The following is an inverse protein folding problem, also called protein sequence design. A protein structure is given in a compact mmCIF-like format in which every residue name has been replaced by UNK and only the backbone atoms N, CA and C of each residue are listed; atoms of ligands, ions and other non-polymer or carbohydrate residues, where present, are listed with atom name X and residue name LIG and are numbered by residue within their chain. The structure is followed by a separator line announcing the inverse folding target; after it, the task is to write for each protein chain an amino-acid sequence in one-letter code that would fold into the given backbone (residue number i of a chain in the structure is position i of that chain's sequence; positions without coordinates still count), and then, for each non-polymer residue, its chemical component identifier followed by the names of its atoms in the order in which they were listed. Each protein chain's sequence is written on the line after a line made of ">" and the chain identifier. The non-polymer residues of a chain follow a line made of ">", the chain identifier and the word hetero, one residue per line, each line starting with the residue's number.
data_IF_189012854622
#
_entry.id   IF_189012854622
#
_cell.length_a   1.000
_cell.length_b   1.000
_cell.length_c   1.000
_cell.angle_alpha   90.00
_cell.angle_beta   90.00
_cell.angle_gamma   90.00
#
_symmetry.space_group_name_H-M   'P 1'
#
loop_
_entity.id
_entity.type
_entity.pdbx_description
1 polymer ?
#
# COMPACT_ATOMS: atom_id res chain seq x y z
N UNK A 1 16.24 5.80 -11.11
CA UNK A 1 14.79 6.05 -11.41
C UNK A 1 14.15 6.44 -12.27
N UNK A 2 14.13 7.24 -13.59
CA UNK A 2 13.91 7.25 -14.56
C UNK A 2 13.79 6.03 -15.10
N UNK A 3 14.58 5.32 -14.96
CA UNK A 3 14.79 3.97 -15.54
C UNK A 3 13.57 2.78 -15.11
N UNK A 4 12.55 2.97 -14.05
CA UNK A 4 11.32 2.44 -13.80
C UNK A 4 10.35 2.37 -14.81
N UNK A 5 10.59 3.58 -15.48
CA UNK A 5 9.59 4.24 -16.53
C UNK A 5 9.69 3.81 -17.75
N UNK A 6 10.87 3.19 -18.15
CA UNK A 6 11.38 3.01 -19.31
C UNK A 6 11.36 1.63 -19.82
N UNK A 7 10.31 1.74 -20.86
CA UNK A 7 10.08 0.54 -21.65
C UNK A 7 11.10 0.60 -22.59
N UNK A 8 12.47 0.20 -22.92
CA UNK A 8 13.34 -0.03 -24.23
C UNK A 8 12.42 -0.10 -25.25
N UNK A 9 10.90 -0.77 -26.09
CA UNK A 9 10.72 -1.07 -26.97
C UNK A 9 9.43 0.36 -27.08
N UNK A 10 9.64 1.57 -26.44
CA UNK A 10 8.66 2.11 -26.58
C UNK A 10 9.16 3.48 -26.38
N UNK A 11 9.29 4.52 -27.63
CA UNK A 11 10.10 5.84 -26.71
C UNK A 11 9.29 6.50 -25.98
N UNK A 12 9.59 6.17 -25.18
CA UNK A 12 9.76 6.70 -23.60
C UNK A 12 10.16 7.86 -22.62
N UNK A 13 9.10 8.95 -22.39
CA UNK A 13 9.33 9.83 -21.74
C UNK A 13 10.05 9.96 -20.69
N UNK A 14 10.30 8.80 -19.66
CA UNK A 14 10.90 8.31 -18.25
C UNK A 14 9.60 8.92 -17.49
N UNK A 15 8.43 9.14 -17.70
CA UNK A 15 7.19 8.88 -17.05
C UNK A 15 6.26 7.85 -17.28
N UNK A 16 5.64 7.71 -16.29
CA UNK A 16 4.84 6.34 -16.44
C UNK A 16 3.31 7.08 -17.52
N UNK A 17 3.07 5.66 -18.31
CA UNK A 17 2.13 6.21 -19.31
C UNK A 17 0.39 6.63 -18.58
N UNK A 18 0.11 6.81 -17.61
CA UNK A 18 -1.23 6.43 -16.96
C UNK A 18 -0.76 6.78 -15.56
N UNK A 19 -2.01 7.33 -14.85
CA UNK A 19 -2.37 8.05 -13.55
C UNK A 19 -2.41 6.59 -12.84
N UNK A 20 -1.46 5.92 -12.18
CA UNK A 20 -1.27 4.61 -10.78
C UNK A 20 -1.19 4.63 -9.95
N UNK A 21 -1.42 3.67 -8.80
CA UNK A 21 -1.05 3.46 -7.27
C UNK A 21 0.47 3.43 -7.23
N UNK A 22 0.98 2.49 -8.03
CA UNK A 22 2.71 1.90 -7.91
C UNK A 22 3.55 3.54 -7.93
N UNK A 23 2.73 4.53 -9.24
CA UNK A 23 3.68 5.39 -9.28
C UNK A 23 3.38 5.96 -7.91
N UNK A 24 1.89 6.46 -7.38
CA UNK A 24 2.07 7.46 -5.91
C UNK A 24 2.68 6.59 -5.05
N UNK A 25 3.26 5.19 -4.94
CA UNK A 25 3.60 4.91 -4.12
C UNK A 25 4.97 5.15 -4.13
N UNK A 26 6.16 4.82 -5.19
CA UNK A 26 7.29 5.87 -4.92
C UNK A 26 7.65 6.32 -5.15
N UNK A 27 6.98 7.85 -5.39
CA UNK A 27 6.88 9.35 -5.41
C UNK A 27 7.29 9.32 -3.59
N UNK A 28 5.78 8.83 -2.89
CA UNK A 28 5.86 8.98 -1.40
C UNK A 28 7.29 8.38 -0.43
N UNK A 29 7.50 7.14 -1.26
CA UNK A 29 9.15 7.02 -1.12
C UNK A 29 9.91 7.34 -1.06
N UNK A 30 9.96 8.51 -2.56
CA UNK A 30 10.83 9.62 -3.13
C UNK A 30 10.78 10.95 -1.48
N UNK A 31 9.51 11.37 -1.61
CA UNK A 31 9.21 12.18 -0.61
C UNK A 31 9.75 11.71 0.82
N UNK A 32 9.81 10.58 1.42
CA UNK A 32 10.07 10.32 2.68
C UNK A 32 11.46 10.14 2.88
N UNK A 33 12.56 10.43 1.42
CA UNK A 33 13.93 10.21 1.00
C UNK A 33 13.84 12.04 1.23
N UNK A 34 13.38 12.39 0.42
CA UNK A 34 13.47 14.09 0.58
C UNK A 34 13.31 14.73 1.93
N UNK A 35 12.25 14.48 2.43
CA UNK A 35 11.78 14.77 4.34
C UNK A 35 12.93 14.46 5.36
N UNK A 36 14.20 13.66 4.68
CA UNK A 36 15.22 13.64 5.59
C UNK A 36 16.67 14.02 4.93
N UNK A 37 16.66 14.01 4.04
CA UNK A 37 17.96 14.27 3.47
C UNK A 37 18.01 15.55 2.89
N UNK A 38 16.88 16.85 2.34
CA UNK A 38 16.52 17.96 1.78
C UNK A 38 16.93 18.25 0.59
N UNK A 39 17.72 17.55 0.05
CA UNK A 39 17.95 17.49 -1.13
C UNK A 39 17.14 17.67 -2.40
N UNK A 40 17.18 18.85 -2.90
CA UNK A 40 16.16 19.77 -4.18
C UNK A 40 15.90 18.59 -5.21
N UNK A 41 16.71 17.80 -5.39
CA UNK A 41 16.90 16.58 -6.50
C UNK A 41 15.28 15.65 -6.42
N UNK A 42 15.29 15.43 -5.36
CA UNK A 42 14.05 14.35 -5.29
C UNK A 42 12.86 15.22 -5.37
N UNK A 43 12.74 16.68 -4.70
CA UNK A 43 11.08 17.37 -4.45
C UNK A 43 11.19 17.81 -6.12
N UNK A 44 12.15 18.43 -6.45
CA UNK A 44 11.71 18.39 -8.16
C UNK A 44 11.70 17.26 -9.38
N UNK A 45 11.91 16.05 -8.16
CA UNK A 45 11.54 14.63 -8.85
C UNK A 45 9.94 14.45 -8.97
N UNK A 46 8.98 14.87 -8.08
CA UNK A 46 7.96 14.51 -7.71
C UNK A 46 7.29 15.50 -8.24
N UNK A 47 7.79 16.72 -8.10
CA UNK A 47 7.27 17.87 -9.00
C UNK A 47 6.45 18.11 -10.21
N UNK A 48 7.77 17.55 -11.04
CA UNK A 48 7.93 17.30 -13.15
C UNK A 48 7.11 15.70 -12.81
N UNK A 49 7.20 14.80 -12.03
CA UNK A 49 5.95 14.00 -12.24
C UNK A 49 4.53 13.96 -12.30
N UNK A 50 4.40 15.04 -11.40
CA UNK A 50 2.85 15.17 -11.16
C UNK A 50 2.45 16.11 -11.98
N UNK A 51 3.31 17.62 -12.33
CA UNK A 51 2.85 18.27 -13.64
C UNK A 51 2.94 17.45 -14.60
N UNK A 52 3.74 16.53 -14.59
CA UNK A 52 3.55 15.82 -16.15
C UNK A 52 1.94 15.27 -16.17
N UNK A 53 0.99 15.46 -15.68
CA UNK A 53 -0.20 14.80 -15.16
C UNK A 53 -1.27 15.35 -14.30
N UNK A 54 -0.83 16.49 -14.11
CA UNK A 54 -1.98 17.68 -13.54
C UNK A 54 -2.00 19.14 -14.33
N UNK A 55 -2.63 19.10 -15.08
CA UNK A 55 -3.29 20.85 -15.65
C UNK A 55 -3.29 22.02 -14.31
N UNK A 56 -2.97 22.81 -15.03
CA UNK A 56 -3.67 24.21 -14.06
C UNK A 56 -4.96 24.54 -13.59
N UNK A 57 -6.15 23.84 -14.27
CA UNK A 57 -6.90 23.91 -13.72
C UNK A 57 -7.33 22.59 -12.90
N UNK A 58 -6.40 21.80 -12.48
CA UNK A 58 -6.67 20.43 -11.46
C UNK A 58 -7.11 19.43 -12.17
N UNK A 59 -7.32 19.12 -13.42
CA UNK A 59 -7.63 17.78 -14.02
C UNK A 59 -6.46 17.10 -14.28
N UNK A 60 -6.75 15.86 -14.09
CA UNK A 60 -5.32 14.66 -13.83
C UNK A 60 -5.68 13.65 -15.46
N UNK A 61 -4.59 14.01 -15.85
CA UNK A 61 -4.75 13.13 -17.30
C UNK A 61 -4.04 11.73 -16.92
N UNK A 62 -5.25 10.77 -18.08
CA UNK A 62 -5.66 9.25 -17.79
C UNK A 62 -6.60 9.19 -16.86
N UNK A 63 -6.93 9.75 -15.56
CA UNK A 63 -8.35 9.69 -15.35
C UNK A 63 -9.47 10.42 -15.00
N UNK A 64 -10.57 9.69 -14.87
CA UNK A 64 -11.84 9.77 -15.05
C UNK A 64 -12.39 9.26 -13.85
N UNK A 65 -13.29 10.08 -12.99
CA UNK A 65 -14.14 9.80 -11.83
C UNK A 65 -15.12 8.22 -11.98
N UNK A 66 -15.37 8.73 -13.60
CA UNK A 66 -16.85 7.60 -13.04
C UNK A 66 -15.92 6.02 -13.69
N UNK A 67 -14.93 5.59 -13.40
CA UNK A 67 -13.81 4.41 -13.30
C UNK A 67 -14.18 4.16 -11.86
N UNK A 68 -14.43 4.68 -10.84
CA UNK A 68 -14.07 4.55 -9.76
C UNK A 68 -13.43 3.40 -9.11
N UNK A 69 -12.30 3.51 -9.18
CA UNK A 69 -10.92 2.87 -9.22
C UNK A 69 -10.36 3.26 -8.31
N UNK A 70 -10.65 2.78 -6.93
CA UNK A 70 -9.62 3.29 -5.59
C UNK A 70 -7.81 3.64 -5.84
N UNK A 71 -7.86 2.52 -6.65
CA UNK A 71 -6.41 2.61 -7.06
C UNK A 71 -5.64 4.08 -7.32
N UNK A 72 -6.49 4.71 -8.36
CA UNK A 72 -6.09 6.34 -8.40
C UNK A 72 -5.97 7.20 -7.82
N UNK A 73 -6.40 6.85 -6.33
CA UNK A 73 -6.53 7.65 -5.10
C UNK A 73 -5.05 7.79 -4.70
N UNK A 74 -4.47 6.89 -4.70
CA UNK A 74 -3.05 7.06 -3.64
C UNK A 74 -2.15 8.01 -4.23
N UNK A 75 -2.05 8.38 -5.15
CA UNK A 75 -0.76 9.27 -6.24
C UNK A 75 -1.61 10.55 -5.15
N UNK A 76 -2.77 10.48 -5.18
CA UNK A 76 -3.11 12.05 -4.79
C UNK A 76 -2.03 12.21 -3.21
N UNK A 77 -1.86 11.25 -2.48
CA UNK A 77 -0.77 11.69 -1.47
C UNK A 77 -0.19 12.61 -2.01
N UNK A 78 0.85 12.60 -3.57
CA UNK A 78 1.99 13.74 -3.37
C UNK A 78 1.50 15.20 -4.02
N UNK A 79 -0.18 15.13 -4.69
CA UNK A 79 -0.54 16.02 -4.24
C UNK A 79 -0.89 17.25 -3.50
N UNK A 80 -1.06 16.60 -2.54
CA UNK A 80 -1.22 17.07 -0.83
C UNK A 80 0.32 17.58 -0.33
N UNK A 81 1.24 16.63 -0.69
CA UNK A 81 2.44 17.05 -0.51
C UNK A 81 2.88 18.48 -1.03
N UNK A 82 2.99 18.67 -2.38
CA UNK A 82 3.29 20.02 -3.33
C UNK A 82 2.31 20.96 -3.11
N UNK A 83 1.17 21.08 -2.77
CA UNK A 83 0.34 21.82 -2.12
C UNK A 83 0.57 22.68 -0.85
N UNK A 84 0.70 21.29 0.31
CA UNK A 84 1.75 22.12 1.65
C UNK A 84 2.38 22.67 1.44
N UNK A 85 3.72 22.44 0.86
CA UNK A 85 4.78 22.91 0.58
C UNK A 85 4.83 23.93 -0.58
N UNK A 86 4.05 24.01 -1.99
CA UNK A 86 4.25 25.44 -3.03
C UNK A 86 3.11 25.95 -2.96
N UNK A 87 1.61 25.73 -2.43
CA UNK A 87 0.70 26.27 -2.21
C UNK A 87 0.17 26.90 -4.25
N UNK A 88 0.24 25.99 -4.94
CA UNK A 88 0.11 26.61 -6.08
C UNK A 88 -1.13 25.38 -5.84
N UNK A 89 -2.65 26.19 -6.69
CA UNK A 89 -3.83 25.77 -6.13
C UNK A 89 -4.08 24.82 -7.25
N UNK A 90 -3.66 23.75 -8.71
CA UNK A 90 -3.77 23.13 -9.11
C UNK A 90 -3.78 21.89 -8.57
N UNK A 91 -2.27 21.87 -7.55
CA UNK A 91 -2.59 20.69 -6.76
C UNK A 91 -4.00 20.34 -5.66
N UNK A 92 -4.42 21.54 -5.32
CA UNK A 92 -5.71 21.36 -4.46
C UNK A 92 -6.87 21.36 -5.32
N UNK A 93 -7.00 21.79 -6.50
CA UNK A 93 -8.17 21.24 -7.44
C UNK A 93 -8.08 19.92 -7.80
N UNK A 94 -6.69 19.14 -7.87
CA UNK A 94 -6.14 18.11 -8.18
C UNK A 94 -6.61 16.71 -7.27
N UNK A 95 -6.51 17.59 -6.37
CA UNK A 95 -7.07 16.68 -4.70
C UNK A 95 -8.18 16.54 -4.27
N UNK A 96 -9.08 17.87 -4.62
CA UNK A 96 -10.34 18.01 -4.53
C UNK A 96 -10.96 16.63 -5.46
N UNK A 97 -10.62 16.66 -6.79
CA UNK A 97 -11.39 15.88 -7.27
C UNK A 97 -11.22 14.13 -6.98
N UNK A 98 -10.20 13.92 -6.90
CA UNK A 98 -10.02 12.28 -5.72
C UNK A 98 -10.71 12.22 -4.88
N UNK A 99 -10.84 13.54 -4.02
CA UNK A 99 -11.91 13.54 -2.80
C UNK A 99 -13.35 13.46 -2.83
N UNK A 100 -13.67 14.12 -4.19
CA UNK A 100 -15.11 13.87 -4.96
C UNK A 100 -15.38 12.32 -5.28
N UNK A 101 -14.19 11.43 -5.65
CA UNK A 101 -14.59 10.17 -6.08
C UNK A 101 -14.92 9.82 -4.89
N UNK A 102 -13.82 9.67 -3.96
CA UNK A 102 -14.34 8.92 -2.19
C UNK A 102 -16.05 9.63 -1.83
N UNK A 103 -16.22 10.49 -2.29
CA UNK A 103 -17.77 10.68 -2.23
C UNK A 103 -19.09 10.20 -2.73
N UNK A 104 -18.57 9.88 -3.66
CA UNK A 104 -19.40 8.89 -4.59
C UNK A 104 -19.29 7.97 -4.98
N UNK A 105 -17.91 7.25 -4.61
CA UNK A 105 -17.20 5.72 -4.67
C UNK A 105 -18.32 4.53 -4.50
N UNK A 106 -18.93 3.69 -5.03
CA UNK A 106 -19.63 2.50 -4.98
C UNK A 106 -19.51 2.47 -3.67
N UNK A 107 -20.48 1.47 -2.53
CA UNK A 107 -20.49 1.04 -1.38
C UNK A 107 -21.16 -0.06 -1.33
N UNK A 108 -20.41 -0.93 -0.69
CA UNK A 108 -21.33 -2.17 -0.09
C UNK A 108 -22.16 -2.06 1.12
N UNK A 109 -23.51 -2.49 1.42
CA UNK A 109 -24.60 -2.22 2.51
C UNK A 109 -24.15 -1.84 3.54
N UNK A 110 -23.16 -2.42 3.63
CA UNK A 110 -22.33 -1.64 4.95
C UNK A 110 -21.55 -0.90 5.05
N UNK A 111 -21.24 -0.23 3.74
CA UNK A 111 -20.93 0.95 3.28
C UNK A 111 -19.07 1.13 3.80
N UNK A 112 -18.67 -0.08 3.54
CA UNK A 112 -17.32 -0.27 2.77
C UNK A 112 -16.96 0.10 1.14
N UNK A 113 -15.98 0.81 0.41
CA UNK A 113 -15.58 1.03 -0.55
C UNK A 113 -15.33 -0.43 -1.30
N UNK A 114 -15.96 -0.23 -2.50
CA UNK A 114 -15.83 -1.50 -3.46
C UNK A 114 -14.17 -1.08 -4.03
N UNK A 115 -13.40 -1.94 -4.25
CA UNK A 115 -12.45 -2.05 -4.73
C UNK A 115 -12.18 -1.25 -6.11
N UNK A 116 -13.19 -1.70 -6.86
CA UNK A 116 -13.69 -0.64 -8.53
C UNK A 116 -14.30 -1.34 -8.89
N UNK A 117 -15.33 -0.06 -9.46
CA UNK A 117 -16.94 -0.15 -10.12
C UNK A 117 -17.19 -1.83 -10.95
N UNK A 118 -15.70 -2.24 -11.25
CA UNK A 118 -15.74 -2.99 -12.57
C UNK A 118 -15.90 -4.16 -11.07
N UNK A 119 -15.53 -4.04 -10.00
CA UNK A 119 -15.73 -5.26 -8.99
C UNK A 119 -16.77 -5.13 -7.53
N UNK A 120 -17.76 -5.00 -8.14
CA UNK A 120 -18.88 -4.75 -7.75
C UNK A 120 -18.53 -5.81 -6.29
N UNK A 121 -19.51 -5.12 -5.10
CA UNK A 121 -19.50 -5.09 -3.71
C UNK A 121 -18.37 -6.19 -3.03
N UNK A 122 -17.40 -5.83 -3.53
CA UNK A 122 -15.92 -6.10 -3.62
C UNK A 122 -14.96 -5.66 -2.31
N UNK A 123 -14.38 -5.81 -1.52
CA UNK A 123 -13.74 -4.95 -0.71
C UNK A 123 -12.09 -5.51 -0.70
N UNK A 124 -11.17 -5.31 -0.78
CA UNK A 124 -9.48 -5.48 -0.56
C UNK A 124 -9.14 -5.12 -0.05
N UNK A 125 -7.64 -5.83 0.52
CA UNK A 125 -7.02 -5.15 1.67
C UNK A 125 -5.80 -4.44 0.63
N UNK A 126 -5.69 -4.67 -0.25
CA UNK A 126 -4.70 -3.27 -1.32
C UNK A 126 -6.20 -2.32 -1.41
N UNK A 127 -7.34 -1.91 -1.56
CA UNK A 127 -8.17 -0.67 -1.40
C UNK A 127 -7.84 0.18 -0.36
N UNK A 128 -7.46 -0.47 1.30
CA UNK A 128 -7.46 0.36 2.49
C UNK A 128 -5.88 1.19 2.39
N UNK A 129 -4.88 0.53 1.77
CA UNK A 129 -3.52 1.82 1.03
C UNK A 129 -4.26 2.71 0.03
N UNK A 130 -4.40 2.34 -0.98
CA UNK A 130 -5.05 3.24 -2.26
C UNK A 130 -6.40 4.56 -1.32
N UNK A 131 -6.96 4.37 -0.93
CA UNK A 131 -8.19 5.28 -0.20
C UNK A 131 -7.20 5.89 0.87
N UNK A 132 -7.64 5.25 2.15
CA UNK A 132 -7.18 5.81 3.46
C UNK A 132 -6.37 6.66 3.98
N UNK A 133 -5.22 6.29 3.00
CA UNK A 133 -4.04 7.32 3.90
C UNK A 133 -4.32 8.74 3.26
N UNK A 134 -4.57 8.59 1.85
CA UNK A 134 -4.86 9.91 1.10
C UNK A 134 -6.07 10.83 1.81
N UNK A 135 -7.24 9.90 1.98
CA UNK A 135 -8.05 10.22 2.89
C UNK A 135 -8.17 10.76 3.97
N UNK A 136 -7.39 10.43 4.58
CA UNK A 136 -7.35 10.91 6.20
C UNK A 136 -6.02 12.35 6.00
N UNK A 137 -5.07 12.23 5.63
CA UNK A 137 -4.45 13.37 4.94
C UNK A 137 -5.18 14.85 4.21
N UNK A 138 -5.84 13.81 3.68
CA UNK A 138 -6.99 15.36 2.95
C UNK A 138 -7.94 15.67 4.02
N UNK A 139 -8.47 15.26 5.01
CA UNK A 139 -9.48 15.28 5.99
C UNK A 139 -9.01 15.94 7.10
N UNK A 140 -7.26 15.84 7.40
CA UNK A 140 -7.02 16.91 8.34
C UNK A 140 -6.37 17.92 7.82
N UNK A 141 -5.61 17.95 6.42
CA UNK A 141 -5.54 19.17 5.64
C UNK A 141 -6.49 19.90 5.38
N UNK A 142 -7.83 20.06 5.23
CA UNK A 142 -9.06 20.90 4.77
C UNK A 142 -9.83 20.88 5.87
N UNK A 143 -9.56 20.24 7.43
CA UNK A 143 -10.43 20.40 8.29
C UNK A 143 -11.64 19.78 8.66
N UNK A 144 -11.79 18.16 7.65
CA UNK A 144 -13.30 17.40 7.48
C UNK A 144 -13.18 16.63 8.55
N UNK A 145 -14.10 16.82 9.84
CA UNK A 145 -13.58 15.89 10.96
C UNK A 145 -14.88 14.69 10.68
N UNK A 146 -15.87 15.02 10.28
CA UNK A 146 -16.92 13.60 10.63
C UNK A 146 -15.94 12.37 9.20
N UNK A 147 -15.03 12.73 8.38
CA UNK A 147 -14.68 12.17 8.05
C UNK A 147 -13.75 11.05 7.89
N UNK A 148 -13.05 11.17 9.47
CA UNK A 148 -12.45 9.85 9.97
C UNK A 148 -13.44 9.11 11.08
N UNK A 149 -14.93 9.31 10.94
CA UNK A 149 -15.37 8.16 11.41
C UNK A 149 -15.77 6.98 10.14
N UNK A 150 -15.79 8.17 8.66
CA UNK A 150 -15.67 6.79 7.52
C UNK A 150 -15.05 6.02 7.49
N UNK A 151 -13.86 6.93 7.32
CA UNK A 151 -12.23 6.00 7.32
C UNK A 151 -11.95 4.96 8.19
N UNK A 152 -12.50 4.89 9.61
CA UNK A 152 -12.41 4.40 10.34
C UNK A 152 -13.17 2.86 10.39
N UNK A 153 -14.51 2.79 9.85
CA UNK A 153 -15.02 2.41 9.32
C UNK A 153 -14.67 1.14 8.27
N UNK A 154 -14.26 1.85 7.24
CA UNK A 154 -13.41 0.97 6.47
C UNK A 154 -12.27 -0.34 6.87
N UNK A 155 -11.74 0.21 7.86
CA UNK A 155 -11.01 -0.56 8.14
C UNK A 155 -11.47 -1.63 9.16
N UNK A 156 -12.12 -1.25 9.94
CA UNK A 156 -13.35 -2.17 10.72
C UNK A 156 -13.77 -2.89 10.03
N UNK A 157 -14.68 -2.63 8.84
CA UNK A 157 -15.31 -3.27 8.08
C UNK A 157 -14.52 -4.58 7.45
N UNK A 158 -13.16 -4.09 6.62
CA UNK A 158 -12.31 -4.92 6.12
C UNK A 158 -11.54 -6.08 7.23
N UNK A 159 -11.54 -5.56 8.34
CA UNK A 159 -10.83 -6.46 9.41
C UNK A 159 -11.50 -7.56 9.68
N UNK A 160 -12.72 -7.08 9.89
CA UNK A 160 -14.46 -8.20 10.27
C UNK A 160 -14.45 -8.99 9.51
N UNK A 161 -14.46 -8.71 8.28
CA UNK A 161 -14.89 -9.84 7.17
C UNK A 161 -13.68 -10.46 6.50
N UNK A 162 -12.47 -9.97 6.97
CA UNK A 162 -10.90 -10.88 6.38
C UNK A 162 -10.22 -11.41 7.30
N UNK A 163 -10.45 -11.19 8.82
CA UNK A 163 -9.46 -12.13 9.64
C UNK A 163 -9.96 -13.29 9.67
N UNK A 164 -8.85 -14.44 9.52
CA UNK A 164 -9.10 -15.17 10.41
C UNK A 164 -8.89 -15.93 11.91
N UNK A 165 -9.78 -16.36 11.86
CA UNK A 165 -9.47 -16.34 13.76
C UNK A 165 -8.35 -17.30 14.53
N UNK A 166 -8.09 -18.39 13.63
CA UNK A 166 -7.08 -19.29 13.81
C UNK A 166 -5.77 -19.26 13.64
N UNK A 167 -5.30 -18.22 12.51
CA UNK A 167 -4.37 -17.84 12.21
C UNK A 167 -4.21 -16.31 12.48
N UNK A 168 -5.13 -15.54 12.62
CA UNK A 168 -5.01 -14.26 13.01
C UNK A 168 -4.79 -13.35 11.73
N UNK A 169 -4.78 -13.72 10.48
CA UNK A 169 -3.77 -13.54 9.14
C UNK A 169 -5.53 -13.07 8.53
N UNK A 170 -5.14 -11.96 7.54
CA UNK A 170 -6.05 -11.19 6.91
C UNK A 170 -6.21 -12.14 5.33
N UNK A 171 -7.67 -12.46 4.93
CA UNK A 171 -8.00 -12.82 3.43
C UNK A 171 -7.63 -11.95 2.57
N UNK A 172 -7.35 -11.75 1.34
CA UNK A 172 -6.88 -10.94 0.58
C UNK A 172 -7.83 -10.07 0.24
N UNK A 173 -9.09 -10.43 -0.18
CA UNK A 173 -10.50 -9.75 -0.48
C UNK A 173 -11.44 -10.45 0.52
N UNK A 174 -12.41 -9.77 0.10
CA UNK A 174 -14.38 -10.27 0.63
C UNK A 174 -15.21 -9.71 -0.62
N UNK A 175 -16.27 -10.59 -1.00
CA UNK A 175 -16.75 -10.27 -1.34
C UNK A 175 -18.60 -10.43 -1.06
N UNK A 176 -19.25 -9.62 -0.72
CA UNK A 176 -20.37 -9.15 0.20
C UNK A 176 -21.50 -9.94 -0.58
N UNK A 177 -21.23 -9.86 -1.92
CA UNK A 177 -22.46 -10.50 -2.29
C UNK A 177 -22.32 -12.24 -2.30
N UNK A 178 -21.00 -12.94 -2.28
CA UNK A 178 -20.44 -13.96 -2.25
C UNK A 178 -21.01 -14.36 -3.32
N UNK A 179 -20.65 -14.06 -4.51
CA UNK A 179 -21.66 -14.26 -6.39
C UNK A 179 -20.01 -14.82 -7.03
N UNK A 180 -19.03 -14.19 -6.21
CA UNK A 180 -17.43 -14.44 -7.20
C UNK A 180 -17.18 -15.77 -6.75
N UNK A 181 -16.71 -16.87 -7.96
CA UNK A 181 -15.97 -17.77 -7.94
C UNK A 181 -15.28 -18.19 -7.01
N UNK A 182 -14.32 -17.19 -6.46
CA UNK A 182 -12.98 -16.85 -5.70
C UNK A 182 -13.80 -16.99 -4.27
N UNK A 183 -14.95 -16.01 -4.28
CA UNK A 183 -15.40 -16.28 -3.32
C UNK A 183 -15.86 -17.52 -1.95
N UNK A 184 -15.80 -17.90 -0.86
CA UNK A 184 -16.43 -18.61 0.11
C UNK A 184 -17.77 -18.27 -0.07
N UNK A 185 -18.64 -19.52 0.20
CA UNK A 185 -20.32 -18.40 -0.44
C UNK A 185 -21.10 -18.78 0.66
N UNK A 186 -20.36 -19.57 1.84
CA UNK A 186 -20.67 -18.42 3.43
C UNK A 186 -20.18 -17.57 4.21
N UNK A 187 -18.84 -17.41 3.98
CA UNK A 187 -18.08 -15.82 4.12
C UNK A 187 -17.73 -14.52 3.40
N UNK A 188 -17.82 -15.11 1.80
CA UNK A 188 -17.27 -13.90 1.02
C UNK A 188 -15.77 -14.14 1.04
N UNK A 189 -15.44 -14.96 2.09
CA UNK A 189 -13.64 -14.34 1.94
C UNK A 189 -13.01 -15.04 0.59
N UNK A 190 -11.96 -14.33 0.49
CA UNK A 190 -10.55 -15.11 -0.81
C UNK A 190 -10.42 -16.59 -0.31
N UNK A 191 -9.95 -17.47 -1.42
CA UNK A 191 -9.11 -19.01 -0.62
C UNK A 191 -8.04 -18.83 0.36
N UNK A 192 -6.88 -17.42 -0.09
CA UNK A 192 -5.85 -17.31 0.47
C UNK A 192 -5.06 -16.16 1.48
N UNK A 193 -3.78 -16.49 2.02
CA UNK A 193 -3.46 -14.75 2.67
C UNK A 193 -2.04 -14.07 2.31
N UNK A 194 -2.55 -13.66 1.10
CA UNK A 194 -1.79 -13.01 0.12
C UNK A 194 -0.41 -12.33 0.99
N UNK A 195 0.43 -12.00 1.01
CA UNK A 195 1.57 -11.34 1.94
C UNK A 195 1.47 -9.93 1.42
N UNK A 196 1.31 -9.64 0.06
CA UNK A 196 1.31 -8.40 0.06
C UNK A 196 -0.06 -7.36 0.21
N UNK A 197 -0.89 -8.13 0.14
CA UNK A 197 -2.37 -7.68 0.79
C UNK A 197 -2.63 -7.12 1.91
N UNK A 198 -1.78 -7.97 2.71
CA UNK A 198 -1.65 -7.55 4.29
C UNK A 198 -0.40 -6.79 4.20
N UNK A 199 0.77 -6.13 3.45
CA UNK A 199 1.66 -5.91 4.02
C UNK A 199 0.74 -4.29 3.40
N UNK A 200 0.51 -3.84 2.22
CA UNK A 200 -0.90 -2.62 1.98
C UNK A 200 -1.50 -2.60 3.29
N UNK A 201 -2.64 -3.19 3.43
CA UNK A 201 -3.00 -3.26 5.02
C UNK A 201 -2.49 -2.53 6.58
N UNK A 202 -1.38 -3.32 6.37
CA UNK A 202 -0.17 -2.55 7.62
C UNK A 202 -0.28 -1.46 7.32
N UNK A 203 0.64 -0.85 6.10
CA UNK A 203 0.72 0.18 5.64
C UNK A 203 -0.24 1.36 5.60
N UNK A 204 -0.87 0.89 5.13
CA UNK A 204 -2.31 1.99 5.33
C UNK A 204 -2.91 2.21 6.47
N UNK A 205 -3.16 1.35 7.61
CA UNK A 205 -3.13 1.36 9.15
C UNK A 205 -2.30 2.71 9.96
N UNK A 206 -1.12 2.30 9.79
CA UNK A 206 0.26 3.55 9.93
C UNK A 206 0.11 4.83 9.18
N UNK A 207 -0.02 4.75 7.94
CA UNK A 207 -0.01 5.78 7.31
C UNK A 207 -1.66 6.61 7.69
N UNK A 208 -2.47 6.06 8.11
CA UNK A 208 -3.60 6.97 8.21
C UNK A 208 -3.85 7.45 9.74
N UNK A 209 -3.33 6.63 10.68
CA UNK A 209 -3.13 6.75 11.95
C UNK A 209 -2.40 8.05 12.21
N UNK A 210 -1.42 8.55 11.30
CA UNK A 210 -0.53 9.34 11.42
C UNK A 210 -1.65 10.83 11.59
N UNK A 211 -2.33 10.84 10.44
CA UNK A 211 -3.55 11.93 10.25
C UNK A 211 -4.84 11.66 11.27
N UNK A 212 -5.20 10.84 12.21
CA UNK A 212 -6.06 10.83 12.65
C UNK A 212 -6.45 11.45 14.12
N UNK A 213 -7.01 12.20 14.52
CA UNK A 213 -6.53 12.91 15.80
C UNK A 213 -6.65 12.24 16.94
N UNK A 214 -5.86 12.93 17.95
CA UNK A 214 -4.99 12.33 18.93
C UNK A 214 -6.31 11.84 19.49
N UNK A 215 -7.24 12.67 19.88
CA UNK A 215 -8.67 12.29 21.05
C UNK A 215 -10.00 11.43 20.43
N UNK A 216 -9.46 11.13 19.07
CA UNK A 216 -10.75 10.67 18.23
C UNK A 216 -11.07 9.19 18.82
N UNK A 217 -12.02 8.94 18.95
CA UNK A 217 -13.00 7.46 19.67
C UNK A 217 -12.35 6.36 18.91
N UNK A 218 -12.31 6.45 17.88
CA UNK A 218 -11.98 5.48 16.97
C UNK A 218 -10.41 5.31 16.57
N UNK A 219 -9.81 5.86 17.16
CA UNK A 219 -8.21 5.88 16.78
C UNK A 219 -7.41 5.12 17.58
N UNK A 220 -7.90 4.38 18.59
CA UNK A 220 -7.46 3.63 19.47
C UNK A 220 -8.04 1.92 18.84
N UNK A 221 -8.89 2.16 18.58
CA UNK A 221 -9.32 1.21 17.44
C UNK A 221 -8.47 0.51 16.78
N UNK A 222 -8.59 1.09 15.59
CA UNK A 222 -7.11 1.15 14.85
C UNK A 222 -6.10 0.77 15.03
N UNK A 223 -5.54 1.16 16.09
CA UNK A 223 -4.34 0.80 16.69
C UNK A 223 -4.52 -0.43 17.26
N UNK A 224 -5.54 -1.09 17.61
CA UNK A 224 -5.85 -2.65 18.35
C UNK A 224 -5.80 -3.33 16.57
N UNK A 225 -6.04 -3.07 15.78
CA UNK A 225 -6.31 -3.94 14.40
C UNK A 225 -5.05 -3.81 13.92
N UNK A 226 -4.08 -2.91 14.20
CA UNK A 226 -2.79 -3.02 13.61
C UNK A 226 -1.98 -3.77 14.43
N UNK A 227 -1.99 -4.23 16.33
CA UNK A 227 -1.24 -4.57 16.93
C UNK A 227 -1.74 -6.06 16.58
N UNK A 228 -2.83 -6.39 16.66
CA UNK A 228 -3.28 -7.92 15.95
C UNK A 228 -2.48 -8.09 14.82
N UNK A 229 -2.76 -7.42 13.70
CA UNK A 229 -2.09 -7.92 12.33
C UNK A 229 -0.31 -7.97 12.79
N UNK A 230 0.05 -6.82 13.45
CA UNK A 230 1.62 -7.10 13.87
C UNK A 230 2.18 -8.38 14.56
N UNK A 231 0.72 -8.89 15.12
CA UNK A 231 1.29 -10.12 16.03
C UNK A 231 0.93 -11.36 15.04
N UNK A 232 0.09 -11.29 14.19
CA UNK A 232 0.01 -12.14 12.96
C UNK A 232 0.90 -12.59 12.35
N UNK A 233 1.49 -11.48 11.41
CA UNK A 233 2.61 -11.66 10.93
C UNK A 233 3.82 -11.27 11.43
N UNK A 234 4.12 -11.59 12.63
CA UNK A 234 5.43 -12.28 13.33
C UNK A 234 5.27 -12.87 13.28
N UNK A 235 4.42 -14.01 13.39
CA UNK A 235 4.18 -15.62 14.23
C UNK A 235 4.44 -16.10 13.07
N UNK A 236 4.00 -15.92 11.63
CA UNK A 236 4.55 -16.13 10.21
C UNK A 236 5.83 -15.83 9.76
N UNK A 237 6.81 -15.01 10.34
CA UNK A 237 7.84 -14.46 10.19
C UNK A 237 9.19 -15.94 9.61
N UNK A 238 9.14 -15.83 8.50
CA UNK A 238 10.50 -17.24 8.50
C UNK A 238 11.64 -17.02 9.90
N UNK A 239 12.07 -17.80 10.51
CA UNK A 239 12.76 -18.03 11.32
C UNK A 239 14.34 -18.03 10.60
N UNK A 240 14.42 -18.30 9.55
CA UNK A 240 15.81 -18.46 8.93
C UNK A 240 16.43 -17.00 8.26
N UNK A 241 15.15 -16.57 7.20
CA UNK A 241 15.59 -15.54 6.46
C UNK A 241 14.98 -14.31 7.54
N UNK A 242 13.60 -14.24 7.63
CA UNK A 242 13.45 -13.39 8.59
C UNK A 242 12.33 -12.55 7.70
N UNK A 243 12.39 -13.13 6.99
CA UNK A 243 11.09 -12.81 5.71
C UNK A 243 9.78 -13.33 5.76
N UNK A 244 8.91 -13.16 4.52
CA UNK A 244 7.63 -13.91 4.47
C UNK A 244 7.36 -14.32 3.00
N UNK A 245 6.54 -15.19 3.24
CA UNK A 245 6.38 -15.96 1.81
C UNK A 245 5.39 -15.30 1.53
N UNK A 246 5.20 -15.57 -0.34
CA UNK A 246 4.20 -15.02 -0.58
C UNK A 246 2.79 -15.62 -0.66
N UNK A 247 2.49 -16.68 0.08
CA UNK A 247 1.00 -16.99 0.14
C UNK A 247 1.64 -17.70 2.10
N UNK A 248 1.22 -16.65 3.04
CA UNK A 248 1.97 -16.46 4.40
C UNK A 248 1.70 -18.31 5.25
N UNK A 249 0.36 -18.79 4.91
CA UNK A 249 0.48 -19.51 6.17
C UNK A 249 1.04 -21.44 5.57
N UNK A 250 1.68 -20.96 4.50
CA UNK A 250 2.20 -22.17 3.63
C UNK A 250 3.52 -22.27 3.70
N UNK A 251 4.31 -21.44 4.39
CA UNK A 251 5.61 -21.33 4.33
C UNK A 251 6.84 -21.91 3.45
N UNK A 252 7.16 -23.00 3.37
CA UNK A 252 8.04 -24.03 2.42
C UNK A 252 6.95 -25.07 1.45
N UNK A 253 5.82 -24.94 1.80
CA UNK A 253 4.72 -25.82 1.08
C UNK A 253 5.55 -25.46 -1.00
N UNK A 254 5.27 -26.39 -1.20
CA UNK A 254 6.21 -26.93 -2.82
C UNK A 254 5.30 -25.17 -3.78
N UNK A 255 6.98 -24.67 -3.97
CA UNK A 255 6.44 -23.99 -4.84
C UNK A 255 6.25 -22.09 -3.93
N UNK A 256 6.14 -22.30 -3.20
CA UNK A 256 5.88 -20.90 -1.84
C UNK A 256 7.44 -20.35 -2.16
N UNK A 257 7.47 -18.97 -2.06
CA UNK A 257 8.67 -18.23 -2.07
C UNK A 257 8.89 -17.29 -1.31
N UNK A 258 9.93 -16.91 -0.74
CA UNK A 258 9.70 -15.56 -0.06
C UNK A 258 9.92 -14.22 -0.96
N UNK A 259 8.80 -13.19 -0.66
CA UNK A 259 8.58 -12.21 -1.26
C UNK A 259 8.86 -10.76 -1.39
N UNK A 260 9.71 -9.91 -1.54
CA UNK A 260 10.40 -8.76 -1.65
C UNK A 260 9.32 -7.56 -0.67
N UNK A 261 8.36 -6.95 -1.46
CA UNK A 261 7.48 -6.53 -1.51
C UNK A 261 6.76 -6.46 -0.18
N UNK A 262 5.93 -7.59 0.10
CA UNK A 262 5.39 -7.69 1.60
C UNK A 262 6.64 -7.58 2.69
N UNK A 263 7.78 -8.08 2.39
CA UNK A 263 8.56 -8.27 3.61
C UNK A 263 9.13 -6.44 3.25
N UNK A 264 8.92 -5.38 2.54
CA UNK A 264 9.29 -4.06 2.95
C UNK A 264 8.29 -3.54 3.35
N UNK A 265 6.80 -4.00 3.00
CA UNK A 265 5.96 -3.67 3.72
C UNK A 265 5.43 -3.39 5.18
N UNK A 266 5.67 -4.43 5.24
CA UNK A 266 5.93 -5.05 6.92
C UNK A 266 7.29 -4.47 7.50
N UNK A 267 7.97 -4.52 7.24
CA UNK A 267 9.27 -3.57 8.46
C UNK A 267 8.71 -2.77 8.20
N UNK A 268 8.57 -1.69 7.22
CA UNK A 268 7.91 -0.34 7.19
C UNK A 268 7.09 0.04 8.33
N UNK A 269 5.72 -1.11 8.21
CA UNK A 269 4.57 -0.54 8.83
C UNK A 269 5.41 -1.25 10.33
N UNK A 270 5.77 -2.38 10.70
CA UNK A 270 6.28 -2.48 12.27
C UNK A 270 7.13 -1.16 12.89
N UNK A 271 8.17 -0.63 11.82
CA UNK A 271 9.35 0.00 11.94
C UNK A 271 8.71 1.64 12.32
N UNK A 272 7.83 1.90 11.92
CA UNK A 272 6.62 3.34 11.87
C UNK A 272 5.78 3.32 12.66
N UNK A 273 5.04 1.73 13.11
CA UNK A 273 4.35 1.80 14.22
C UNK A 273 5.30 1.69 15.70
N UNK A 274 6.17 0.98 15.81
CA UNK A 274 7.25 1.23 16.64
C UNK A 274 7.83 2.56 17.54
N UNK A 275 8.08 3.38 16.35
CA UNK A 275 8.37 4.66 16.25
C UNK A 275 7.53 5.88 16.54
N UNK A 276 6.55 5.64 16.19
CA UNK A 276 5.18 6.51 16.63
C UNK A 276 4.05 5.66 18.13
N UNK A 277 4.60 5.26 18.42
CA UNK A 277 4.04 4.88 19.74
C UNK A 277 3.26 4.03 19.14
N UNK A 278 2.68 3.37 18.40
CA UNK A 278 1.47 2.78 17.78
C UNK A 278 1.66 1.20 18.50
N UNK A 279 2.78 0.49 18.29
CA UNK A 279 3.31 -0.44 18.30
C UNK A 279 4.13 -0.73 19.71
N UNK A 280 3.93 -2.00 20.49
CA UNK A 280 4.99 -2.18 21.12
C UNK A 280 6.33 -2.47 20.72
N UNK A 281 7.26 -1.90 21.56
CA UNK A 281 8.90 -2.18 21.34
C UNK A 281 9.50 -3.29 21.09
N UNK A 282 8.78 -4.81 21.29
CA UNK A 282 9.07 -6.26 20.78
C UNK A 282 8.87 -6.38 19.02
N UNK A 283 8.12 -5.46 18.58
CA UNK A 283 8.06 -5.45 16.79
C UNK A 283 9.80 -4.68 16.34
N UNK A 284 10.35 -3.97 17.43
CA UNK A 284 11.22 -3.82 16.71
C UNK A 284 12.26 -4.80 16.04
N UNK A 285 12.71 -5.77 17.15
CA UNK A 285 13.29 -6.71 16.72
C UNK A 285 12.67 -7.30 15.32
N UNK A 286 11.42 -7.74 14.75
CA UNK A 286 10.97 -8.49 13.93
C UNK A 286 11.17 -7.35 12.95
N UNK A 287 11.00 -6.40 12.71
CA UNK A 287 11.31 -4.83 11.79
C UNK A 287 12.81 -5.37 11.39
N UNK A 288 13.72 -5.16 12.48
CA UNK A 288 15.09 -5.16 12.37
C UNK A 288 15.53 -6.40 11.52
N UNK A 289 14.76 -7.66 11.66
CA UNK A 289 15.20 -9.16 11.35
C UNK A 289 15.18 -9.10 10.06
N UNK A 290 13.48 -8.43 9.65
CA UNK A 290 12.86 -8.66 8.27
C UNK A 290 13.60 -7.49 7.15
N UNK A 291 14.27 -6.53 7.73
CA UNK A 291 15.10 -5.54 7.26
C UNK A 291 16.90 -6.10 6.97
N UNK A 292 17.12 -7.08 7.39
CA UNK A 292 18.45 -7.92 7.11
C UNK A 292 18.07 -8.98 6.43
N UNK A 293 17.40 -9.41 6.09
CA UNK A 293 16.53 -9.95 5.50
C UNK A 293 16.62 -9.70 3.98
N UNK A 294 15.90 -8.62 3.62
CA UNK A 294 15.51 -8.12 2.68
C UNK A 294 16.72 -7.82 2.20
N UNK A 295 17.81 -7.09 3.25
CA UNK A 295 19.46 -6.13 2.40
C UNK A 295 20.06 -7.75 1.81
N UNK A 296 19.97 -8.47 2.51
CA UNK A 296 20.80 -10.08 2.23
C UNK A 296 20.48 -10.84 0.94
N UNK A 297 18.98 -11.16 1.07
CA UNK A 297 18.52 -12.00 0.02
C UNK A 297 18.09 -11.32 -1.63
N UNK A 298 17.55 -9.96 -1.18
CA UNK A 298 17.01 -9.05 -2.28
C UNK A 298 17.59 -8.15 -2.67
N UNK A 299 18.66 -7.55 -2.09
CA UNK A 299 19.26 -6.51 -2.59
C UNK A 299 20.74 -7.07 -3.49
N UNK A 300 20.91 -6.52 -4.75
CA UNK A 300 21.88 -7.42 -5.35
C UNK A 300 22.35 -6.08 -6.09
N UNK A 301 23.69 -6.31 -6.40
CA UNK A 301 24.51 -4.90 -7.20
C UNK A 301 24.94 -5.59 -8.47
N UNK A 302 24.63 -5.14 -9.47
CA UNK A 302 24.53 -5.69 -11.00
C UNK A 302 26.11 -5.38 -11.19
N UNK A 303 26.53 -5.56 -12.31
CA UNK A 303 27.90 -5.74 -13.02
C UNK A 303 28.27 -3.93 -12.78
N UNK A 304 27.70 -3.20 -13.51
CA UNK A 304 27.60 -1.41 -12.92
C UNK A 304 27.87 -0.87 -11.94
N UNK A 305 27.29 -1.96 -10.84
CA UNK A 305 27.57 -1.43 -9.19
C UNK A 305 25.63 -0.54 -9.13
N UNK A 306 24.93 -0.77 -10.01
CA UNK A 306 23.44 -0.36 -9.78
C UNK A 306 22.87 -1.06 -8.50
N UNK A 307 22.57 -0.99 -7.61
CA UNK A 307 21.56 -1.95 -6.82
C UNK A 307 19.98 -2.22 -6.88
N UNK A 308 19.82 -2.92 -7.31
CA UNK A 308 18.21 -4.02 -7.65
C UNK A 308 17.84 -4.61 -6.42
N UNK A 309 16.19 -4.74 -6.73
CA UNK A 309 15.75 -5.14 -5.83
C UNK A 309 14.88 -6.26 -6.79
N UNK A 310 15.56 -7.71 -6.00
CA UNK A 310 14.58 -9.51 -7.10
C UNK A 310 13.50 -9.49 -6.07
N UNK A 311 13.22 -10.24 -6.36
CA UNK A 311 12.07 -11.17 -5.45
C UNK A 311 10.99 -10.38 -5.77
N UNK A 312 10.39 -9.66 -6.23
CA UNK A 312 8.75 -8.83 -6.12
C UNK A 312 8.25 -9.48 -7.13
N UNK A 313 7.11 -10.14 -6.74
CA UNK A 313 5.85 -10.68 -7.30
C UNK A 313 5.57 -9.23 -8.55
N UNK A 314 4.70 -9.50 -9.98
CA UNK A 314 4.23 -8.80 -10.26
C UNK A 314 2.96 -8.02 -10.13
N UNK A 315 2.16 -9.12 -9.93
CA UNK A 315 0.90 -8.65 -9.50
C UNK A 315 0.33 -9.19 -9.27
N UNK A 316 -0.96 -9.14 -8.36
CA UNK A 316 -2.02 -10.08 -7.89
C UNK A 316 -3.32 -9.32 -7.72
N UNK A 317 -4.31 -10.09 -7.88
CA UNK A 317 -5.53 -9.93 -7.62
C UNK A 317 -6.71 -10.80 -7.86
N UNK A 318 -7.94 -10.58 -8.01
CA UNK A 318 -8.89 -11.42 -7.76
C UNK A 318 -10.19 -11.49 -8.93
N UNK A 319 -10.69 -12.19 -9.57
CA UNK A 319 -11.61 -11.72 -10.57
C UNK A 319 -10.93 -11.06 -11.52
N UNK A 320 -11.41 -10.83 -13.04
CA UNK A 320 -11.10 -10.66 -14.48
C UNK A 320 -11.52 -11.37 -15.15
N UNK A 321 -10.33 -10.26 -16.37
CA UNK A 321 -9.74 -11.43 -17.22
C UNK A 321 -8.60 -11.21 -17.90
N UNK A 322 -7.66 -12.74 -17.69
CA UNK A 322 -7.91 -13.57 -17.67
C UNK A 322 -8.48 -13.64 -16.14
N UNK A 323 -9.19 -15.23 -15.64
CA UNK A 323 -9.98 -14.88 -14.38
C UNK A 323 -9.11 -15.41 -13.18
N UNK A 324 -8.96 -14.26 -12.12
CA UNK A 324 -7.97 -14.60 -10.93
C UNK A 324 -8.40 -15.22 -10.11
N UNK A 325 -8.78 -16.52 -9.31
CA UNK A 325 -9.61 -17.45 -8.55
C UNK A 325 -9.23 -17.38 -6.99
N UNK A 326 -7.70 -16.49 -6.47
CA UNK A 326 -7.00 -16.57 -5.48
C UNK A 326 -6.74 -17.46 -4.66
N UNK A 327 -6.36 -18.97 -5.91
CA UNK A 327 -5.86 -20.13 -5.21
C UNK A 327 -4.16 -20.02 -5.13
N UNK A 328 -3.87 -20.94 -4.53
CA UNK A 328 -2.38 -21.10 -4.14
C UNK A 328 -1.56 -21.15 -5.82
N UNK A 329 -2.25 -22.12 -6.35
CA UNK A 329 -1.92 -21.88 -7.76
C UNK A 329 -1.46 -20.95 -8.83
N UNK A 330 -2.87 -20.21 -8.83
CA UNK A 330 -2.63 -18.71 -9.12
C UNK A 330 -1.63 -17.64 -8.62
N UNK A 331 -1.46 -17.61 -6.88
CA UNK A 331 -0.54 -16.60 -6.18
C UNK A 331 0.76 -16.96 -6.73
N UNK A 332 0.95 -18.30 -7.49
CA UNK A 332 2.42 -19.27 -7.32
C UNK A 332 2.36 -18.85 -9.41
N UNK A 333 1.73 -18.75 -9.88
CA UNK A 333 1.89 -18.52 -11.06
C UNK A 333 2.11 -17.11 -11.83
N UNK A 334 2.26 -15.96 -10.56
CA UNK A 334 2.35 -14.91 -11.05
C UNK A 334 4.13 -14.86 -11.33
N UNK A 335 4.18 -13.76 -12.07
CA UNK A 335 6.22 -13.64 -12.55
C UNK A 335 6.30 -12.96 -11.33
N UNK A 336 7.67 -13.04 -11.03
CA UNK A 336 8.51 -12.45 -10.03
C UNK A 336 9.71 -11.95 -10.56
N UNK A 337 9.48 -10.27 -10.79
CA UNK A 337 10.61 -9.21 -10.94
C UNK A 337 11.35 -8.73 -10.53
N UNK A 338 12.60 -7.99 -11.27
CA UNK A 338 13.37 -6.88 -10.48
C UNK A 338 12.96 -5.51 -10.65
N UNK A 339 12.81 -4.66 -9.75
CA UNK A 339 12.98 -3.42 -9.55
C UNK A 339 11.49 -3.27 -10.00
N UNK A 340 10.47 -4.06 -9.60
CA UNK A 340 9.06 -3.62 -9.80
C UNK A 340 8.43 -2.29 -8.81
N UNK A 341 8.15 -1.33 -9.44
CA UNK A 341 7.77 -0.21 -8.21
C UNK A 341 7.11 -0.36 -7.28
N UNK A 342 6.20 -1.58 -7.06
CA UNK A 342 5.53 -2.00 -5.63
C UNK A 342 6.85 -2.29 -4.76
N UNK A 343 7.42 -2.53 -5.46
CA UNK A 343 8.54 -3.23 -4.29
C UNK A 343 9.71 -2.32 -4.18
N UNK A 344 9.61 -1.43 -4.93
CA UNK A 344 10.87 -0.50 -4.69
C UNK A 344 10.26 0.86 -3.70
N UNK A 345 9.00 1.24 -4.42
CA UNK A 345 8.44 1.98 -3.42
C UNK A 345 8.15 1.79 -1.90
N UNK A 346 8.18 0.92 -0.98
CA UNK A 346 8.09 0.38 0.10
C UNK A 346 9.46 0.03 0.76
N UNK A 347 10.52 -0.66 -0.54
CA UNK A 347 11.54 -0.44 0.05
C UNK A 347 12.34 0.79 0.90
N UNK A 348 12.00 1.88 -0.24
CA UNK A 348 12.52 3.19 -0.07
C UNK A 348 11.53 3.71 1.55
N UNK A 349 10.42 3.79 1.35
CA UNK A 349 9.65 3.56 2.84
C UNK A 349 10.15 2.64 3.59
N UNK A 350 10.81 1.51 4.03
CA UNK A 350 11.21 0.58 4.96
C UNK A 350 12.69 1.27 5.17
N UNK A 351 13.65 1.38 4.54
CA UNK A 351 14.91 1.46 4.54
C UNK A 351 15.17 2.81 5.06
N UNK A 352 14.31 4.44 5.09
CA UNK A 352 13.72 5.19 5.45
C UNK A 352 13.56 5.31 6.90
N UNK A 353 12.80 4.70 7.84
CA UNK A 353 12.23 4.11 8.75
C UNK A 353 13.22 3.38 9.19
N UNK A 354 13.72 2.21 9.07
CA UNK A 354 15.07 1.97 9.81
C UNK A 354 16.02 2.80 9.91
N UNK A 355 16.41 3.52 8.90
CA UNK A 355 17.72 4.38 9.26
C UNK A 355 17.13 5.79 10.42
N UNK A 356 16.14 6.14 10.44
CA UNK A 356 15.41 7.10 11.43
C UNK A 356 15.67 5.89 12.60
N UNK A 357 15.25 4.70 13.10
CA UNK A 357 15.52 3.71 14.05
C UNK A 357 16.86 3.94 14.62
N UNK A 358 17.53 3.84 13.86
CA UNK A 358 18.84 3.34 14.33
C UNK A 358 20.22 4.93 14.75
N UNK A 359 19.40 6.35 14.41
CA UNK A 359 19.74 7.33 15.06
C UNK A 359 18.90 7.71 16.68
N UNK A 360 18.14 7.30 16.71
CA UNK A 360 17.22 7.00 18.01
C UNK A 360 18.07 6.44 19.11
N UNK A 361 19.36 6.18 18.99
CA UNK A 361 20.04 5.58 20.07
C UNK A 361 20.79 6.38 20.94
#
# INVERSE_FOLDING_TARGET
>A
MTALWRDPAKKETGYPAKWTYDHGLVLKGIERVWEKSRDKRYFDFIQRNMDHFVADDGSIRTYTIDEYNIDHILPGRALLFLYKTTRQEKYKKAAALLREQLETHPRTSQGGFWHKKIYPSQMWLDGLYMGEPFYAEYAATFNEPAAFDDIAKQFVLMERNSRDDKTGLLYHGWDESRQQRWANPQTGRSPNFWGRAMGWFAMALVDTIDHFPKQHPKRAKLIAILDRLAHAVTKYQDPQSGLWYQVMDKGTAKGNYLESSAACMFVYALAKGVRNGYLPSRYKAVAKKGYNGILKEFIKRDSNGQLNLEGTVNVGGLGGNPYRDGSYEYYLSEKVVTNDPKGVGALLLAATEMEIASKRR
#
